data_IF_752114144781
#
_entry.id   IF_752114144781
#
_cell.length_a   1.000
_cell.length_b   1.000
_cell.length_c   1.000
_cell.angle_alpha   90.00
_cell.angle_beta   90.00
_cell.angle_gamma   90.00
#
_symmetry.space_group_name_H-M   'P 1'
#
loop_
_entity.id
_entity.type
_entity.pdbx_description
1 polymer ?
#
# COMPACT_ATOMS: atom_id res chain seq x y z
N UNK A 1 -13.30 -47.24 -22.02
CA UNK A 1 -11.98 -46.81 -22.23
C UNK A 1 -11.99 -45.21 -21.73
N UNK A 2 -11.42 -44.80 -20.85
CA UNK A 2 -11.33 -43.61 -20.55
C UNK A 2 -9.80 -42.72 -20.92
N UNK A 3 -10.06 -41.60 -21.98
CA UNK A 3 -9.00 -40.93 -21.98
C UNK A 3 -8.16 -40.24 -21.45
N UNK A 4 -7.07 -40.38 -20.85
CA UNK A 4 -6.10 -39.80 -19.87
C UNK A 4 -5.93 -38.51 -20.96
N UNK A 5 -6.18 -37.56 -20.39
CA UNK A 5 -5.69 -36.01 -21.16
C UNK A 5 -4.40 -35.69 -20.32
N UNK A 6 -3.32 -35.79 -20.54
CA UNK A 6 -2.01 -35.45 -19.52
C UNK A 6 -2.47 -33.77 -19.92
N UNK A 7 -2.63 -33.22 -18.36
CA UNK A 7 -2.68 -31.84 -18.30
C UNK A 7 -0.93 -31.42 -18.76
N UNK A 8 -0.66 -30.64 -19.78
CA UNK A 8 -0.12 -29.86 -20.14
C UNK A 8 1.34 -29.11 -19.02
N UNK A 9 2.51 -29.34 -19.10
CA UNK A 9 2.83 -28.90 -17.96
C UNK A 9 3.26 -27.00 -18.65
N UNK A 10 3.51 -26.27 -17.58
CA UNK A 10 3.51 -24.66 -18.23
C UNK A 10 4.86 -24.43 -17.40
N UNK A 11 6.18 -24.07 -17.74
CA UNK A 11 7.27 -23.95 -17.31
C UNK A 11 7.89 -22.09 -16.94
N UNK A 12 7.95 -21.50 -16.46
CA UNK A 12 8.65 -20.62 -15.96
C UNK A 12 9.94 -19.97 -15.92
N UNK A 13 10.64 -19.55 -16.57
CA UNK A 13 11.87 -18.84 -16.15
C UNK A 13 12.49 -17.59 -15.06
N UNK A 14 13.00 -17.42 -14.21
CA UNK A 14 12.78 -16.35 -13.45
C UNK A 14 13.99 -15.61 -12.77
N UNK A 15 14.48 -14.99 -12.05
CA UNK A 15 15.80 -14.61 -11.55
C UNK A 15 15.38 -15.64 -9.86
N UNK A 16 16.66 -16.32 -9.64
CA UNK A 16 16.54 -16.79 -8.67
C UNK A 16 17.13 -15.91 -7.37
N UNK A 17 16.37 -15.62 -6.24
CA UNK A 17 16.63 -14.90 -5.00
C UNK A 17 17.25 -15.74 -4.06
N UNK A 18 17.02 -16.49 -3.88
CA UNK A 18 17.63 -17.64 -3.01
C UNK A 18 17.23 -19.58 -3.34
N UNK A 19 18.01 -20.21 -3.12
CA UNK A 19 18.20 -21.44 -3.33
C UNK A 19 17.93 -22.10 -1.92
N UNK A 20 17.25 -23.56 -3.40
CA UNK A 20 16.45 -24.32 -2.93
C UNK A 20 15.36 -24.74 -3.88
N UNK A 21 14.62 -26.29 -3.67
CA UNK A 21 13.65 -26.57 -4.51
C UNK A 21 12.23 -26.27 -3.85
N UNK A 22 11.23 -26.16 -4.11
CA UNK A 22 9.46 -26.07 -3.40
C UNK A 22 8.78 -26.77 -4.38
N UNK A 23 8.02 -27.64 -3.72
CA UNK A 23 6.83 -27.96 -4.40
C UNK A 23 5.65 -27.78 -3.44
N UNK A 24 4.15 -27.16 -3.64
CA UNK A 24 3.02 -27.31 -3.19
C UNK A 24 1.84 -26.49 -3.98
N UNK A 25 0.87 -26.36 -3.39
CA UNK A 25 -0.18 -25.77 -4.08
C UNK A 25 0.41 -24.26 -4.34
N UNK A 26 0.05 -23.48 -5.74
CA UNK A 26 0.06 -22.07 -6.10
C UNK A 26 -1.19 -21.52 -5.20
N UNK A 27 -0.72 -20.82 -4.50
CA UNK A 27 -1.57 -19.27 -4.20
C UNK A 27 -1.67 -18.26 -5.28
N UNK A 28 -2.50 -17.74 -5.59
CA UNK A 28 -2.34 -16.46 -6.46
C UNK A 28 -2.68 -15.51 -5.75
N UNK A 29 -1.60 -14.26 -5.36
CA UNK A 29 -2.46 -13.37 -4.07
C UNK A 29 -2.46 -12.15 -5.30
N UNK A 30 -3.65 -11.98 -5.59
CA UNK A 30 -3.73 -10.49 -6.65
C UNK A 30 -3.75 -9.18 -6.18
N UNK A 31 -3.10 -8.25 -6.38
CA UNK A 31 -3.07 -7.07 -5.84
C UNK A 31 -4.53 -6.26 -7.16
N UNK A 32 -5.61 -6.37 -5.94
CA UNK A 32 -6.49 -5.76 -6.67
C UNK A 32 -5.98 -4.96 -6.50
N UNK A 33 -5.92 -3.55 -7.83
CA UNK A 33 -5.60 -2.62 -7.47
C UNK A 33 -6.94 -1.68 -7.52
N UNK A 34 -7.43 -1.65 -6.82
CA UNK A 34 -9.12 -1.37 -6.28
C UNK A 34 -9.06 -0.01 -6.90
N UNK A 35 -9.49 0.21 -8.09
CA UNK A 35 -9.61 1.38 -9.13
C UNK A 35 -10.58 2.05 -8.10
N UNK A 36 -9.95 3.27 -7.70
CA UNK A 36 -10.22 4.83 -6.69
C UNK A 36 -11.28 5.06 -7.53
N UNK A 37 -12.58 5.15 -7.26
CA UNK A 37 -13.98 5.57 -7.78
C UNK A 37 -13.73 7.01 -8.22
N UNK A 38 -13.82 7.85 -8.77
CA UNK A 38 -13.71 9.37 -8.75
C UNK A 38 -15.30 9.91 -8.61
N UNK A 39 -15.81 10.51 -7.70
CA UNK A 39 -16.83 10.98 -7.76
C UNK A 39 -16.71 12.30 -7.17
N UNK A 40 -17.65 13.45 -7.02
CA UNK A 40 -17.66 14.75 -6.52
C UNK A 40 -18.66 14.46 -5.29
N UNK A 41 -18.13 15.43 -4.48
CA UNK A 41 -18.92 15.53 -2.65
C UNK A 41 -19.20 17.10 -3.17
N UNK A 42 -20.64 17.38 -2.45
CA UNK A 42 -20.66 18.35 -1.50
C UNK A 42 -19.96 19.25 -0.71
N UNK A 43 -19.87 20.94 -0.64
CA UNK A 43 -19.10 21.23 0.21
C UNK A 43 -19.47 21.03 1.73
N UNK A 44 -20.46 20.63 2.02
CA UNK A 44 -20.99 20.14 3.01
C UNK A 44 -20.42 19.38 3.72
N UNK A 45 -19.86 18.39 2.91
CA UNK A 45 -19.22 17.22 2.96
C UNK A 45 -18.08 16.89 3.33
N UNK A 46 -16.90 17.93 3.20
CA UNK A 46 -16.22 17.80 2.85
C UNK A 46 -14.90 18.06 4.45
N UNK A 47 -15.65 18.37 5.81
CA UNK A 47 -15.47 17.93 6.84
C UNK A 47 -15.65 16.70 7.50
N UNK A 48 -17.06 15.89 6.89
CA UNK A 48 -16.57 14.25 6.65
C UNK A 48 -15.68 14.26 5.96
N UNK A 49 -15.04 14.43 5.06
CA UNK A 49 -14.29 13.43 4.03
C UNK A 49 -12.57 13.98 4.69
N UNK A 50 -12.53 14.98 5.66
CA UNK A 50 -11.55 15.31 6.36
C UNK A 50 -11.49 14.21 7.19
N UNK A 51 -12.49 14.26 8.27
CA UNK A 51 -12.62 13.11 9.19
C UNK A 51 -12.19 11.54 9.03
N UNK A 52 -12.56 10.88 8.20
CA UNK A 52 -12.63 10.06 7.02
C UNK A 52 -10.94 9.60 6.54
N UNK A 53 -10.42 10.86 6.38
CA UNK A 53 -8.96 10.64 6.00
C UNK A 53 -7.85 10.59 7.08
N UNK A 54 -8.48 11.71 8.36
CA UNK A 54 -7.75 11.12 9.55
C UNK A 54 -7.95 10.00 10.33
N UNK A 55 -9.06 9.10 10.20
CA UNK A 55 -9.12 8.00 10.98
C UNK A 55 -8.48 6.94 9.80
N UNK A 56 -8.16 7.43 8.69
CA UNK A 56 -7.84 6.05 8.00
C UNK A 56 -5.94 6.65 8.07
N UNK A 57 -5.56 7.30 8.11
CA UNK A 57 -4.20 7.77 8.52
C UNK A 57 -3.86 6.86 9.73
N UNK A 58 -4.65 7.10 11.33
CA UNK A 58 -4.32 6.35 12.35
C UNK A 58 -4.23 5.05 11.85
N UNK A 59 -5.23 4.38 11.38
CA UNK A 59 -5.54 3.12 11.00
C UNK A 59 -4.79 2.65 10.78
N UNK A 60 -3.88 3.33 9.12
CA UNK A 60 -2.80 2.68 8.38
C UNK A 60 -1.57 2.73 9.44
N UNK A 61 -1.41 4.02 10.43
CA UNK A 61 0.18 4.43 11.36
C UNK A 61 -0.21 2.90 11.96
N UNK A 62 -1.13 2.57 12.95
CA UNK A 62 -1.29 1.58 14.26
C UNK A 62 -0.95 0.22 13.24
N UNK A 63 -1.22 0.01 12.20
CA UNK A 63 -1.19 -1.15 11.24
C UNK A 63 0.25 -1.24 11.32
N UNK A 64 1.11 -0.86 10.66
CA UNK A 64 2.33 -0.52 10.59
C UNK A 64 3.40 -0.38 11.85
N UNK A 65 3.02 -0.06 12.86
CA UNK A 65 3.11 -0.45 14.15
C UNK A 65 3.57 -1.62 14.53
N UNK A 66 2.46 -2.27 14.10
CA UNK A 66 2.28 -3.76 14.91
C UNK A 66 2.81 -4.19 13.80
N UNK A 67 3.17 -3.99 12.62
CA UNK A 67 3.66 -5.27 11.70
C UNK A 67 5.04 -4.82 12.33
N UNK A 68 5.63 -3.49 12.73
CA UNK A 68 6.79 -3.85 13.17
C UNK A 68 6.96 -3.99 14.26
N UNK A 69 6.36 -4.13 15.10
CA UNK A 69 6.78 -5.04 16.32
C UNK A 69 6.84 -6.29 16.05
N UNK A 70 5.66 -7.20 15.35
CA UNK A 70 6.01 -8.48 14.85
C UNK A 70 7.12 -9.30 14.32
N UNK A 71 7.58 -8.13 13.33
CA UNK A 71 9.03 -8.53 12.69
C UNK A 71 9.93 -8.36 13.58
N UNK A 72 9.85 -7.25 14.59
CA UNK A 72 11.11 -7.18 15.46
C UNK A 72 11.14 -8.06 16.16
N UNK A 73 10.23 -8.55 16.43
CA UNK A 73 10.33 -10.20 17.90
C UNK A 73 10.72 -11.54 16.80
N UNK A 74 9.70 -11.42 15.56
CA UNK A 74 10.50 -12.31 14.84
C UNK A 74 11.50 -13.06 14.05
N UNK A 75 11.99 -11.93 13.70
CA UNK A 75 12.91 -11.33 12.96
C UNK A 75 14.31 -10.95 13.29
N UNK A 76 13.97 -9.67 13.78
CA UNK A 76 14.51 -8.68 14.35
C UNK A 76 14.95 -7.47 14.08
N UNK A 77 15.25 -6.57 15.51
CA UNK A 77 14.78 -5.41 15.14
C UNK A 77 15.77 -4.47 13.77
N UNK A 78 16.42 -4.99 13.82
CA UNK A 78 17.05 -4.83 12.32
C UNK A 78 16.18 -4.54 11.32
N UNK A 79 15.44 -5.59 10.84
CA UNK A 79 14.73 -5.80 9.75
C UNK A 79 13.51 -5.52 9.89
N UNK A 80 13.25 -4.80 11.10
CA UNK A 80 11.89 -3.84 11.68
C UNK A 80 12.15 -2.67 11.45
N UNK A 81 13.19 -2.05 11.19
CA UNK A 81 13.71 -0.62 10.86
C UNK A 81 12.83 -0.17 9.67
N UNK A 82 13.03 -0.87 8.31
CA UNK A 82 11.98 -0.88 7.33
C UNK A 82 11.04 -0.01 7.54
N UNK A 83 10.01 -0.03 8.95
CA UNK A 83 8.99 0.39 8.79
C UNK A 83 8.82 2.10 9.33
N UNK A 84 9.99 2.39 9.83
CA UNK A 84 10.33 3.73 10.14
C UNK A 84 10.35 4.78 9.09
N UNK A 85 10.75 4.33 7.59
CA UNK A 85 10.64 5.00 6.33
C UNK A 85 8.87 4.83 6.17
N UNK A 86 8.40 3.79 6.67
CA UNK A 86 6.90 4.27 6.27
C UNK A 86 5.87 4.70 6.92
N UNK A 87 6.31 4.85 8.71
CA UNK A 87 5.59 5.97 9.68
C UNK A 87 6.55 7.54 9.09
N UNK A 88 7.24 7.71 8.50
CA UNK A 88 7.32 8.86 8.12
C UNK A 88 6.69 9.63 7.27
N UNK A 89 5.81 8.41 5.94
CA UNK A 89 5.49 8.84 4.86
C UNK A 89 3.85 9.25 5.65
N UNK A 90 3.17 8.22 6.33
CA UNK A 90 1.88 8.40 6.73
C UNK A 90 1.62 9.76 8.39
N UNK A 91 2.94 10.30 8.07
CA UNK A 91 2.88 11.23 9.14
C UNK A 91 3.73 12.69 8.51
N UNK A 92 3.73 12.63 7.38
CA UNK A 92 4.13 13.62 6.01
C UNK A 92 2.94 14.85 6.28
N UNK A 93 2.97 15.97 7.43
CA UNK A 93 2.59 17.09 7.25
C UNK A 93 2.41 17.99 5.71
N UNK A 94 3.42 17.75 4.98
CA UNK A 94 3.09 18.54 3.49
C UNK A 94 1.93 17.73 2.85
N UNK A 95 2.61 16.28 2.61
CA UNK A 95 1.24 15.76 1.69
C UNK A 95 0.20 15.79 2.63
N UNK A 96 -0.18 16.05 3.72
CA UNK A 96 -1.46 16.00 4.43
C UNK A 96 -2.13 17.00 4.17
N UNK A 97 -1.38 18.34 4.19
CA UNK A 97 -2.30 19.60 3.87
C UNK A 97 -2.38 19.90 2.75
N UNK A 98 -1.62 19.02 2.05
CA UNK A 98 -2.22 19.22 0.42
C UNK A 98 -3.76 18.90 0.04
N UNK A 99 -3.37 17.32 0.57
CA UNK A 99 -4.95 16.68 0.53
C UNK A 99 -5.74 17.34 1.09
N UNK A 100 -5.78 17.86 2.28
CA UNK A 100 -6.66 18.38 2.67
C UNK A 100 -7.49 19.89 2.30
N UNK A 101 -6.06 20.50 1.22
CA UNK A 101 -6.66 22.02 0.26
C UNK A 101 -7.57 21.33 -0.55
N UNK A 102 -6.64 20.12 -1.65
CA UNK A 102 -7.72 19.71 -2.34
C UNK A 102 -9.10 19.41 -2.60
N UNK A 103 -9.13 18.90 -1.17
CA UNK A 103 -10.46 18.47 -0.69
C UNK A 103 -11.18 19.44 -0.46
N UNK A 104 -11.12 20.83 -0.07
CA UNK A 104 -11.46 22.43 -0.23
C UNK A 104 -11.56 22.79 -1.85
N UNK A 105 -10.95 22.64 -2.49
CA UNK A 105 -11.06 23.26 -3.87
C UNK A 105 -11.63 22.27 -5.11
N UNK A 106 -11.66 20.95 -4.87
CA UNK A 106 -11.40 20.38 -5.79
C UNK A 106 -12.91 19.32 -5.70
N UNK A 107 -13.02 19.77 -4.24
CA UNK A 107 -14.85 19.58 -4.29
C UNK A 107 -14.90 17.69 -4.51
N UNK A 108 -14.18 16.41 -4.57
CA UNK A 108 -13.69 14.95 -4.97
C UNK A 108 -13.63 14.45 -3.74
N UNK A 109 -13.93 13.26 -3.47
CA UNK A 109 -13.85 11.70 -2.54
C UNK A 109 -12.56 11.98 -2.07
N UNK A 110 -12.05 11.75 -1.02
CA UNK A 110 -10.75 11.62 -0.51
C UNK A 110 -10.04 10.78 -0.95
N UNK A 111 -10.38 9.21 -1.43
CA UNK A 111 -9.46 8.47 -2.04
C UNK A 111 -9.04 8.97 -3.37
N UNK A 112 -9.95 9.69 -4.06
CA UNK A 112 -9.15 10.08 -4.71
C UNK A 112 -7.91 11.11 -5.32
N UNK A 113 -8.08 12.46 -4.19
CA UNK A 113 -7.43 13.03 -3.78
C UNK A 113 -6.22 12.53 -2.99
N UNK A 114 -6.21 11.77 -2.49
CA UNK A 114 -5.03 11.25 -1.79
C UNK A 114 -4.19 10.62 -2.75
N UNK A 115 -4.58 9.37 -3.56
CA UNK A 115 -3.92 8.68 -4.75
C UNK A 115 -3.49 9.79 -5.64
N UNK A 116 -4.01 11.00 -5.98
CA UNK A 116 -3.56 11.97 -7.11
C UNK A 116 -2.33 12.67 -6.25
N UNK A 117 -2.64 12.78 -4.76
CA UNK A 117 -1.53 13.94 -4.44
C UNK A 117 -0.14 12.88 -4.28
N UNK A 118 -0.46 11.29 -3.42
CA UNK A 118 0.63 10.60 -3.25
C UNK A 118 1.60 10.12 -4.03
N UNK A 119 0.63 10.07 -5.51
CA UNK A 119 1.18 9.36 -6.64
C UNK A 119 2.15 10.39 -7.20
N UNK A 120 1.97 11.92 -7.59
CA UNK A 120 2.39 12.76 -7.59
C UNK A 120 3.94 12.39 -7.15
N UNK A 121 3.80 13.05 -5.62
CA UNK A 121 5.06 13.26 -4.88
C UNK A 121 6.14 11.77 -4.94
N UNK A 122 5.47 10.54 -5.35
CA UNK A 122 6.39 8.89 -5.28
C UNK A 122 7.22 9.59 -6.78
N UNK A 123 6.22 10.09 -8.00
CA UNK A 123 6.86 10.59 -8.93
C UNK A 123 7.82 11.57 -8.88
N UNK A 124 7.91 12.52 -8.38
CA UNK A 124 8.63 13.30 -8.38
C UNK A 124 10.06 13.02 -7.73
N UNK A 125 9.70 12.19 -6.51
CA UNK A 125 11.24 11.40 -6.06
C UNK A 125 11.62 10.25 -6.83
N UNK A 126 10.65 9.58 -8.06
CA UNK A 126 11.66 8.64 -8.40
C UNK A 126 12.31 8.99 -9.72
N UNK A 127 11.69 10.48 -10.19
CA UNK A 127 12.82 11.24 -11.09
C UNK A 127 14.17 12.03 -10.72
N UNK A 128 14.19 11.97 -9.70
CA UNK A 128 15.70 11.75 -9.11
C UNK A 128 16.36 10.82 -9.22
N UNK A 129 17.57 10.80 -9.74
CA UNK A 129 18.54 9.73 -10.00
C UNK A 129 19.51 9.45 -8.47
N UNK A 130 19.18 9.02 -7.68
CA UNK A 130 19.25 8.89 -6.39
C UNK A 130 18.60 7.46 -5.85
N UNK A 131 19.50 6.55 -5.69
CA UNK A 131 19.02 4.79 -5.44
C UNK A 131 17.87 5.06 -3.53
N UNK A 132 18.61 6.05 -3.17
CA UNK A 132 17.68 6.23 -1.43
C UNK A 132 16.16 7.15 -1.76
N UNK A 133 16.19 8.21 -3.04
CA UNK A 133 14.61 7.93 -3.35
C UNK A 133 13.83 7.81 -4.06
N UNK A 134 14.99 6.41 -4.60
CA UNK A 134 13.87 5.71 -5.30
C UNK A 134 13.06 4.74 -4.41
N UNK A 135 13.60 4.35 -3.62
CA UNK A 135 13.55 3.44 -2.52
C UNK A 135 12.42 4.12 -1.84
N UNK A 136 12.07 5.45 -1.38
CA UNK A 136 11.33 6.41 -0.88
C UNK A 136 10.35 6.24 -1.41
N UNK A 137 10.66 6.44 -2.90
CA UNK A 137 8.93 6.25 -3.65
C UNK A 137 8.24 5.26 -3.86
N UNK A 138 9.07 3.78 -3.53
CA UNK A 138 8.02 2.69 -3.32
C UNK A 138 7.40 2.87 -2.19
N UNK A 139 8.14 2.91 -1.07
CA UNK A 139 7.40 3.37 0.49
C UNK A 139 6.17 3.83 0.24
N UNK A 140 6.28 5.49 -0.73
CA UNK A 140 5.22 6.14 -0.83
C UNK A 140 3.99 5.22 -1.37
N UNK A 141 4.14 4.15 -2.52
CA UNK A 141 3.12 3.79 -2.98
C UNK A 141 2.84 2.65 -2.16
N UNK A 142 3.45 2.34 -1.24
CA UNK A 142 2.92 1.01 -0.50
C UNK A 142 2.24 1.19 0.73
N UNK A 143 2.67 2.45 1.61
CA UNK A 143 1.56 3.56 2.35
C UNK A 143 0.70 4.12 1.64
N UNK A 144 0.38 4.22 0.39
CA UNK A 144 -0.62 4.80 -0.40
C UNK A 144 -1.94 4.05 -0.15
N UNK A 145 -1.61 3.14 -0.83
CA UNK A 145 -2.21 1.41 -1.38
C UNK A 145 -2.92 1.26 0.53
N UNK A 146 -2.36 1.51 1.61
CA UNK A 146 -2.67 0.97 2.56
C UNK A 146 -3.98 1.59 3.40
N UNK A 147 -3.58 3.34 3.15
CA UNK A 147 -3.93 4.06 3.49
C UNK A 147 -5.76 4.10 2.41
N UNK A 148 -5.88 3.51 1.22
CA UNK A 148 -6.60 3.63 0.39
C UNK A 148 -7.57 2.61 1.18
N UNK A 149 -6.95 1.40 1.40
CA UNK A 149 -7.97 0.14 1.75
C UNK A 149 -8.49 0.68 2.87
N UNK A 150 -8.04 1.39 4.08
CA UNK A 150 -8.86 1.66 5.21
C UNK A 150 -9.57 2.63 4.69
N UNK A 151 -9.48 3.46 3.72
CA UNK A 151 -10.14 4.33 3.32
C UNK A 151 -11.68 3.63 2.73
N UNK A 152 -11.45 3.06 2.02
CA UNK A 152 -12.45 1.96 1.48
C UNK A 152 -12.87 0.80 2.57
N UNK A 153 -12.72 1.13 3.98
CA UNK A 153 -13.19 0.25 4.66
C UNK A 153 -13.04 -1.35 4.35
N UNK A 154 -11.94 -1.61 4.00
CA UNK A 154 -11.30 -3.13 3.51
C UNK A 154 -10.55 -3.66 4.84
N UNK A 155 -11.39 -4.82 5.00
CA UNK A 155 -10.55 -5.30 6.62
C UNK A 155 -8.81 -5.30 5.43
N UNK A 156 -7.66 -5.21 6.63
CA UNK A 156 -6.03 -5.36 5.98
C UNK A 156 -5.94 -6.62 5.54
N UNK A 157 -5.69 -6.93 4.32
CA UNK A 157 -4.59 -7.91 3.93
C UNK A 157 -4.12 -8.91 5.27
N UNK A 158 -4.77 -10.38 5.14
CA UNK A 158 -3.74 -10.68 6.43
C UNK A 158 -2.26 -11.12 5.79
N UNK A 159 -1.35 -10.90 6.59
CA UNK A 159 -0.11 -11.47 5.70
C UNK A 159 -0.08 -12.98 6.68
N UNK A 160 -0.46 -13.51 5.76
CA UNK A 160 -0.42 -14.79 5.78
C UNK A 160 0.98 -15.69 6.70
N UNK A 161 0.69 -16.25 7.72
CA UNK A 161 1.69 -16.43 9.18
C UNK A 161 2.15 -17.34 8.04
N UNK A 162 3.37 -17.88 7.45
CA UNK A 162 4.38 -18.75 7.04
C UNK A 162 4.55 -19.97 8.07
N UNK A 163 3.44 -20.50 8.50
CA UNK A 163 3.39 -21.78 9.04
C UNK A 163 3.90 -22.89 8.05
#
# INVERSE_FOLDING_TARGET
MSGDNPQKETRFEGAGVSPGIARGKVHVVRDDLDEVVHYRIAPSQVTDEISRFETALIQTRMQILQMQQRIAESIGAKDAAIFDAHLLVVEDRTLIDEVLRKLETDLCNVEWIFQEVATRYAETLNKIDDPYLRERALDIQDVTKRVIHNLQGKAPKAFLALT
#
